data_IF_868625583836
#
_entry.id   IF_868625583836
#
_cell.length_a   1.000
_cell.length_b   1.000
_cell.length_c   1.000
_cell.angle_alpha   90.00
_cell.angle_beta   90.00
_cell.angle_gamma   90.00
#
_symmetry.space_group_name_H-M   'P 1'
#
loop_
_entity.id
_entity.type
_entity.pdbx_description
1 polymer ?
#
# COMPACT_ATOMS: atom_id res chain seq x y z
N UNK A 1 -5.42 -17.35 -18.98
CA UNK A 1 -6.63 -17.74 -17.92
C UNK A 1 -8.03 -16.98 -17.86
N UNK A 2 -9.07 -16.94 -17.67
CA UNK A 2 -10.23 -16.56 -17.83
C UNK A 2 -10.30 -16.67 -16.49
N UNK A 3 -10.68 -15.09 -15.99
CA UNK A 3 -11.18 -14.53 -15.02
C UNK A 3 -12.14 -15.84 -13.88
N UNK A 4 -12.26 -15.86 -12.97
CA UNK A 4 -13.66 -17.04 -12.20
C UNK A 4 -15.11 -15.96 -12.74
N UNK A 5 -15.81 -17.16 -12.89
CA UNK A 5 -17.36 -16.58 -13.23
C UNK A 5 -17.50 -16.01 -11.85
N UNK A 6 -17.48 -15.41 -10.49
CA UNK A 6 -17.76 -14.97 -9.47
C UNK A 6 -17.17 -13.68 -9.04
N UNK A 7 -16.09 -12.57 -9.80
CA UNK A 7 -15.72 -11.83 -9.25
C UNK A 7 -16.41 -10.60 -9.81
N UNK A 8 -17.48 -9.97 -8.61
CA UNK A 8 -17.99 -8.81 -9.13
C UNK A 8 -16.98 -7.91 -8.95
N UNK A 9 -16.90 -7.30 -10.43
CA UNK A 9 -16.26 -5.93 -10.51
C UNK A 9 -16.43 -4.87 -9.33
N UNK A 10 -17.73 -4.44 -9.49
CA UNK A 10 -17.92 -3.36 -8.27
C UNK A 10 -17.75 -3.78 -7.02
N UNK A 11 -17.49 -4.94 -6.49
CA UNK A 11 -17.48 -5.20 -5.14
C UNK A 11 -15.69 -4.48 -4.96
N UNK A 12 -15.37 -5.19 -5.87
CA UNK A 12 -13.77 -5.14 -6.10
C UNK A 12 -13.09 -3.91 -5.92
N UNK A 13 -14.23 -2.67 -6.39
CA UNK A 13 -14.10 -1.40 -7.09
C UNK A 13 -13.86 -0.76 -5.22
N UNK A 14 -15.26 -1.15 -4.91
CA UNK A 14 -15.44 -0.90 -3.60
C UNK A 14 -14.64 -1.18 -2.26
N UNK A 15 -14.15 -2.17 -2.33
CA UNK A 15 -12.65 -2.66 -1.40
C UNK A 15 -11.44 -1.90 -1.97
N UNK A 16 -11.14 -1.82 -3.24
CA UNK A 16 -10.16 -0.78 -3.21
C UNK A 16 -10.47 0.52 -3.22
N UNK A 17 -11.57 1.63 -3.25
CA UNK A 17 -11.89 2.65 -2.79
C UNK A 17 -11.64 2.36 -1.24
N UNK A 18 -12.43 1.43 -0.16
CA UNK A 18 -12.28 1.24 1.35
C UNK A 18 -10.59 1.49 1.76
N UNK A 19 -10.16 0.84 0.66
CA UNK A 19 -8.38 0.70 1.29
C UNK A 19 -7.42 2.00 0.84
N UNK A 20 -7.76 2.47 0.00
CA UNK A 20 -7.61 3.78 -0.69
C UNK A 20 -7.56 4.86 0.92
N UNK A 21 -9.12 5.20 0.93
CA UNK A 21 -9.06 5.89 2.32
C UNK A 21 -8.76 5.73 3.29
N UNK A 22 -9.01 4.38 3.57
CA UNK A 22 -8.08 3.53 4.64
C UNK A 22 -6.29 4.04 5.37
N UNK A 23 -5.54 3.72 3.77
CA UNK A 23 -4.30 4.22 3.74
C UNK A 23 -4.21 5.96 3.88
N UNK A 24 -4.78 6.69 3.22
CA UNK A 24 -5.14 7.76 3.47
C UNK A 24 -4.95 8.05 4.93
N UNK A 25 -5.94 8.10 5.70
CA UNK A 25 -5.63 8.20 6.74
C UNK A 25 -4.58 7.74 7.67
N UNK A 26 -3.88 7.07 7.60
CA UNK A 26 -2.85 6.58 8.17
C UNK A 26 -1.52 7.63 7.67
N UNK A 27 -1.73 8.92 6.60
CA UNK A 27 -1.24 10.48 6.58
C UNK A 27 -0.79 11.03 7.56
N UNK A 28 -1.93 10.95 8.71
CA UNK A 28 -1.86 11.75 9.52
C UNK A 28 -0.68 11.67 10.56
N UNK A 29 -0.33 12.55 10.75
CA UNK A 29 1.21 12.40 11.56
C UNK A 29 1.01 12.09 12.95
N UNK A 30 -0.15 11.58 13.32
CA UNK A 30 -0.55 11.38 15.18
C UNK A 30 -0.79 9.48 14.72
N UNK A 31 -0.86 9.08 13.65
CA UNK A 31 -0.89 7.91 13.22
C UNK A 31 0.30 6.95 13.43
N UNK A 32 1.04 7.16 12.92
CA UNK A 32 2.44 7.00 13.08
C UNK A 32 2.78 6.50 14.87
N UNK A 33 3.00 7.69 15.56
CA UNK A 33 2.85 7.28 16.92
C UNK A 33 1.61 6.18 17.70
N UNK A 34 0.82 6.43 17.55
CA UNK A 34 -0.42 5.53 17.91
C UNK A 34 -0.11 4.07 17.52
N UNK A 35 -0.16 4.03 16.33
CA UNK A 35 0.45 2.41 15.85
C UNK A 35 1.89 1.90 16.41
N UNK A 36 2.68 3.24 16.66
CA UNK A 36 3.93 2.56 17.43
C UNK A 36 3.72 1.78 18.91
N UNK A 37 2.58 2.58 19.40
CA UNK A 37 2.26 2.19 21.10
C UNK A 37 1.56 1.27 20.55
N UNK A 38 0.88 0.71 19.92
CA UNK A 38 0.18 -0.46 19.45
C UNK A 38 0.86 -1.69 19.30
N UNK A 39 1.53 -1.60 18.42
CA UNK A 39 2.70 -2.48 18.56
C UNK A 39 3.58 -2.81 19.54
N UNK A 40 4.44 -1.86 20.16
CA UNK A 40 5.06 -2.14 22.01
C UNK A 40 3.99 -2.60 22.54
N UNK A 41 2.64 -2.11 22.90
CA UNK A 41 1.83 -3.08 23.40
C UNK A 41 1.49 -4.97 23.08
N UNK A 42 1.82 -4.97 21.74
CA UNK A 42 1.38 -6.29 21.08
C UNK A 42 2.66 -7.11 21.63
N UNK A 43 3.86 -6.34 21.31
CA UNK A 43 5.15 -7.24 21.66
C UNK A 43 5.19 -7.15 22.64
N UNK A 44 4.91 -6.61 24.17
CA UNK A 44 4.71 -6.82 25.45
C UNK A 44 4.01 -8.09 26.01
N UNK A 45 3.34 -8.01 24.93
CA UNK A 45 1.69 -9.23 25.25
C UNK A 45 2.81 -10.83 24.57
N UNK A 46 3.50 -10.42 23.57
CA UNK A 46 4.36 -11.57 23.28
C UNK A 46 5.54 -12.04 23.76
N UNK A 47 6.12 -10.93 24.72
CA UNK A 47 7.55 -11.26 25.52
C UNK A 47 8.45 -10.97 24.09
N UNK A 48 8.46 -10.20 23.05
CA UNK A 48 9.58 -9.54 22.34
C UNK A 48 9.78 -8.30 22.40
N UNK A 49 11.14 -8.42 22.51
CA UNK A 49 12.24 -7.20 22.61
C UNK A 49 11.73 -6.08 21.79
N UNK A 50 11.34 -5.23 22.74
CA UNK A 50 11.09 -3.70 22.00
C UNK A 50 11.92 -2.41 21.72
N UNK A 51 11.80 -1.22 20.57
CA UNK A 51 12.75 -0.51 20.47
C UNK A 51 13.27 -0.52 19.24
N UNK A 52 14.42 0.57 19.03
CA UNK A 52 14.56 0.33 17.42
C UNK A 52 16.69 0.16 17.87
N UNK A 53 16.79 -0.73 17.02
CA UNK A 53 18.07 -1.14 16.76
C UNK A 53 18.96 -0.09 17.09
N UNK A 54 20.39 0.38 18.06
CA UNK A 54 21.40 1.43 17.84
C UNK A 54 21.75 1.45 16.23
N UNK A 55 22.26 3.04 16.07
CA UNK A 55 22.24 3.43 15.08
C UNK A 55 23.65 3.16 14.22
N UNK A 56 24.77 2.45 15.64
CA UNK A 56 26.13 2.15 15.13
C UNK A 56 25.88 0.58 14.49
N UNK A 57 24.83 -0.27 14.19
CA UNK A 57 24.67 -1.22 13.88
C UNK A 57 24.49 -1.53 12.57
N UNK A 58 24.21 -0.61 11.94
CA UNK A 58 24.31 -0.08 10.51
C UNK A 58 25.59 0.22 9.93
N UNK A 59 26.27 -0.39 8.91
CA UNK A 59 27.60 0.41 8.47
C UNK A 59 26.77 1.30 7.80
N UNK A 60 27.17 2.65 8.28
CA UNK A 60 27.14 3.85 7.70
C UNK A 60 27.75 3.77 6.30
N UNK A 61 26.97 3.95 5.00
CA UNK A 61 27.48 4.21 3.76
C UNK A 61 28.02 5.76 3.56
N UNK A 62 29.33 5.57 3.73
CA UNK A 62 29.40 7.13 3.22
C UNK A 62 29.70 6.91 1.42
N UNK A 63 28.57 8.13 1.03
CA UNK A 63 28.81 8.41 -0.16
C UNK A 63 30.30 9.26 -0.39
N UNK A 64 31.34 8.98 -1.12
CA UNK A 64 31.83 10.04 -1.62
C UNK A 64 31.81 11.24 -2.31
N UNK A 65 31.77 12.79 -1.89
CA UNK A 65 31.20 13.92 -2.54
C UNK A 65 31.83 14.11 -3.62
N UNK A 66 31.61 14.30 -5.18
CA UNK A 66 32.10 14.63 -6.38
C UNK A 66 32.43 15.87 -6.37
N UNK A 67 31.71 16.56 -6.33
CA UNK A 67 32.34 17.86 -5.83
C UNK A 67 31.58 19.02 -4.74
N UNK A 68 32.34 19.61 -4.46
CA UNK A 68 32.10 20.50 -3.34
C UNK A 68 31.40 21.20 -2.81
N UNK A 69 29.82 21.83 -3.92
CA UNK A 69 29.05 22.21 -4.02
C UNK A 69 27.67 21.12 -3.68
N UNK A 70 28.29 19.55 -3.29
CA UNK A 70 26.99 18.86 -2.62
C UNK A 70 27.09 18.99 -1.53
N UNK A 71 25.70 19.01 -1.25
CA UNK A 71 25.56 18.73 0.75
C UNK A 71 25.46 17.03 0.51
N UNK A 72 25.92 16.92 2.00
CA UNK A 72 25.61 15.32 2.54
C UNK A 72 24.46 15.22 2.37
N UNK A 73 23.91 13.74 2.31
CA UNK A 73 22.40 13.39 2.50
C UNK A 73 22.58 14.12 4.10
N UNK A 74 21.31 14.37 4.93
CA UNK A 74 21.22 14.54 6.53
C UNK A 74 20.82 13.24 6.96
N UNK A 75 21.37 12.86 7.68
CA UNK A 75 21.17 11.60 8.33
C UNK A 75 19.83 11.73 9.30
N UNK A 76 18.88 11.03 9.35
CA UNK A 76 18.24 11.27 10.39
C UNK A 76 18.65 11.22 12.21
N UNK A 77 18.99 12.22 12.68
CA UNK A 77 19.41 11.55 14.08
C UNK A 77 18.91 11.13 15.07
N UNK A 78 17.73 10.56 14.95
CA UNK A 78 16.96 9.81 15.69
C UNK A 78 16.07 8.75 15.03
N UNK A 79 16.36 7.08 15.56
CA UNK A 79 16.23 6.20 14.78
C UNK A 79 14.25 5.65 14.41
N UNK A 80 13.68 6.37 15.30
CA UNK A 80 12.42 6.59 15.49
C UNK A 80 11.67 7.38 13.92
N UNK A 81 12.73 8.63 14.32
CA UNK A 81 12.40 9.77 12.64
C UNK A 81 13.01 8.91 11.21
N UNK A 82 14.33 8.22 11.38
CA UNK A 82 14.20 7.50 10.22
C UNK A 82 13.75 6.08 9.94
N UNK A 83 13.02 5.74 11.02
CA UNK A 83 12.19 4.82 10.56
C UNK A 83 11.13 4.99 9.71
N UNK A 84 10.20 6.21 10.73
CA UNK A 84 9.11 7.08 9.96
C UNK A 84 9.26 7.65 8.92
N UNK A 85 10.27 7.99 8.51
CA UNK A 85 10.32 8.73 7.01
C UNK A 85 11.37 7.39 6.13
N UNK A 86 12.12 6.83 6.49
CA UNK A 86 12.36 6.15 5.03
C UNK A 86 11.57 4.57 4.67
N UNK A 87 10.52 4.28 6.38
CA UNK A 87 9.88 3.09 5.87
C UNK A 87 8.19 3.36 5.82
N UNK A 88 7.94 3.59 7.04
CA UNK A 88 6.49 4.21 7.10
C UNK A 88 6.24 4.72 6.40
N UNK A 89 6.24 6.15 6.36
CA UNK A 89 5.72 7.02 5.21
C UNK A 89 6.21 6.43 3.78
N UNK A 90 6.88 6.03 3.69
CA UNK A 90 7.49 5.21 2.13
C UNK A 90 6.97 4.28 1.32
N UNK A 91 6.28 3.36 2.60
CA UNK A 91 5.25 2.14 2.18
C UNK A 91 3.46 2.33 1.77
N UNK A 92 3.82 3.72 2.75
CA UNK A 92 2.32 4.56 2.75
C UNK A 92 2.30 4.61 1.58
N UNK A 93 3.23 5.90 0.97
CA UNK A 93 2.98 6.58 -0.44
C UNK A 93 3.22 5.52 -1.65
N UNK A 94 3.72 4.54 -1.31
CA UNK A 94 3.95 3.33 -2.43
C UNK A 94 2.41 2.38 -2.76
N UNK A 95 1.84 2.38 -1.69
CA UNK A 95 0.70 1.61 -1.30
C UNK A 95 -0.29 2.58 -2.03
N UNK A 96 -0.64 3.51 -2.05
CA UNK A 96 -1.31 4.41 -2.42
C UNK A 96 -0.98 5.12 -3.72
N UNK A 97 -0.06 5.48 -4.12
CA UNK A 97 0.26 5.23 -5.60
C UNK A 97 0.16 3.96 -6.53
N UNK A 98 0.25 2.40 -5.59
CA UNK A 98 -0.10 1.06 -6.47
C UNK A 98 -1.36 0.90 -6.61
N UNK A 99 -2.34 1.69 -5.57
CA UNK A 99 -3.69 1.11 -5.20
C UNK A 99 -4.43 2.26 -5.72
N UNK A 100 -3.74 3.21 -6.40
CA UNK A 100 -4.74 4.74 -6.91
C UNK A 100 -4.76 4.18 -8.73
N UNK A 101 -3.27 3.46 -8.96
CA UNK A 101 -3.27 3.00 -10.39
C UNK A 101 -3.64 1.62 -10.89
N UNK A 102 -3.91 1.12 -9.95
CA UNK A 102 -4.75 -0.25 -9.84
C UNK A 102 -6.68 -0.18 -9.92
N UNK A 103 -6.97 1.20 -9.44
CA UNK A 103 -8.30 1.22 -9.18
C UNK A 103 -8.93 1.98 -10.43
N UNK A 104 -7.90 2.66 -11.24
CA UNK A 104 -7.95 3.37 -12.68
C UNK A 104 -7.96 2.31 -13.53
N UNK A 105 -7.22 1.10 -13.68
CA UNK A 105 -7.22 0.11 -14.44
C UNK A 105 -8.61 -1.11 -14.01
N UNK A 106 -9.24 -0.93 -13.03
CA UNK A 106 -10.69 -1.31 -12.79
C UNK A 106 -11.58 -0.57 -13.05
N UNK A 107 -11.33 0.59 -13.29
CA UNK A 107 -12.58 1.47 -13.84
C UNK A 107 -12.84 1.55 -15.11
N UNK A 108 -11.30 1.07 -15.98
CA UNK A 108 -11.35 1.19 -17.64
C UNK A 108 -11.86 -0.22 -17.42
N UNK A 109 -12.10 -0.93 -16.95
CA UNK A 109 -12.25 -2.43 -17.54
C UNK A 109 -14.08 -2.47 -17.44
N UNK A 110 -14.56 -1.38 -17.48
CA UNK A 110 -15.86 -1.31 -17.41
C UNK A 110 -16.20 -1.15 -18.67
N UNK A 111 -15.19 -0.85 -19.74
CA UNK A 111 -15.71 -1.23 -21.33
C UNK A 111 -15.97 -1.88 -22.01
N UNK A 112 -15.10 -3.03 -21.00
CA UNK A 112 -15.21 -4.40 -21.52
C UNK A 112 -16.00 -5.02 -20.60
N UNK A 113 -16.65 -4.35 -19.51
CA UNK A 113 -17.70 -5.09 -18.32
C UNK A 113 -18.76 -6.02 -18.82
N UNK A 114 -19.29 -6.10 -20.30
CA UNK A 114 -20.02 -7.15 -21.36
C UNK A 114 -19.05 -8.14 -21.62
N UNK A 115 -17.89 -8.35 -21.04
CA UNK A 115 -17.21 -9.35 -20.92
C UNK A 115 -17.14 -10.53 -19.96
N UNK A 116 -17.75 -9.81 -18.81
CA UNK A 116 -17.91 -10.87 -17.63
C UNK A 116 -19.25 -11.23 -17.71
N UNK A 117 -20.41 -10.48 -18.33
CA UNK A 117 -21.76 -11.20 -18.65
C UNK A 117 -21.42 -11.69 -19.57
N UNK A 118 -20.61 -12.35 -20.75
CA UNK A 118 -20.61 -13.27 -21.73
C UNK A 118 -21.58 -14.28 -21.60
N UNK A 119 -21.71 -14.94 -20.21
CA UNK A 119 -22.20 -16.55 -20.30
C UNK A 119 -23.90 -16.23 -20.08
N UNK A 120 -23.99 -15.03 -19.61
CA UNK A 120 -25.69 -14.13 -19.10
C UNK A 120 -26.33 -14.13 -20.90
N UNK A 121 -24.95 -13.79 -21.68
CA UNK A 121 -25.86 -13.03 -23.12
C UNK A 121 -25.73 -13.97 -23.90
N UNK A 122 -25.13 -14.93 -23.81
CA UNK A 122 -25.18 -16.45 -24.84
C UNK A 122 -26.38 -16.99 -24.18
N UNK A 123 -26.68 -17.30 -22.69
CA UNK A 123 -28.15 -17.77 -22.10
C UNK A 123 -29.36 -17.18 -22.72
N UNK A 124 -29.48 -16.01 -22.95
CA UNK A 124 -30.57 -15.22 -22.96
C UNK A 124 -30.58 -15.45 -25.08
N UNK A 125 -29.59 -15.28 -25.60
CA UNK A 125 -29.19 -15.57 -26.89
C UNK A 125 -30.74 -16.70 -27.59
N UNK A 126 -30.05 -18.06 -26.87
CA UNK A 126 -30.47 -19.25 -26.71
C UNK A 126 -31.59 -19.23 -26.62
N UNK A 127 -33.00 -19.13 -25.26
CA UNK A 127 -33.81 -18.53 -25.24
C UNK A 127 -35.30 -17.76 -26.22
N UNK A 128 -34.56 -16.78 -27.04
CA UNK A 128 -35.42 -16.76 -28.16
C UNK A 128 -35.45 -17.67 -29.04
N UNK A 129 -34.80 -18.77 -29.75
CA UNK A 129 -35.60 -20.08 -30.56
C UNK A 129 -35.98 -21.20 -30.56
N UNK A 130 -36.81 -20.71 -29.98
CA UNK A 130 -38.06 -21.76 -29.49
C UNK A 130 -39.33 -21.02 -29.61
#
# INVERSE_FOLDING_TARGET
MMQSVTTDNKMCQNYSKNLVNNFKNYTDDNVFEEKLAQAGELAAALEIKQGFPPLNTVRRKYKPKLFDYEQRDEIPQDQKTAFKINFFLKIIDQTLSSLSSRFEMISDYDVFGFLSDIFKILSCSTAKAN
#
